data_IF_744307942387
#
_entry.id   IF_744307942387
#
_cell.length_a   1.000
_cell.length_b   1.000
_cell.length_c   1.000
_cell.angle_alpha   90.00
_cell.angle_beta   90.00
_cell.angle_gamma   90.00
#
_symmetry.space_group_name_H-M   'P 1'
#
loop_
_entity.id
_entity.type
_entity.pdbx_description
1 polymer ?
#
# COMPACT_ATOMS: atom_id res chain seq x y z
N UNK A 1 -1.24 -4.75 8.32
CA UNK A 1 -0.56 -3.45 9.09
C UNK A 1 -1.04 -2.27 8.13
N UNK A 2 -1.54 -1.62 7.83
CA UNK A 2 -1.33 -0.48 6.77
C UNK A 2 -0.52 0.63 7.24
N UNK A 3 0.11 1.04 6.29
CA UNK A 3 1.46 2.36 6.70
C UNK A 3 1.42 3.03 5.62
N UNK A 4 1.75 4.70 5.98
CA UNK A 4 1.46 5.35 5.20
C UNK A 4 2.61 6.39 5.60
N UNK A 5 3.99 7.16 4.28
CA UNK A 5 4.51 8.11 4.42
C UNK A 5 3.52 9.24 4.32
N UNK A 6 2.17 9.37 3.62
CA UNK A 6 1.57 10.64 3.80
C UNK A 6 1.23 10.53 2.23
N UNK A 7 2.25 9.98 0.87
CA UNK A 7 2.31 9.95 -0.13
C UNK A 7 1.69 8.34 -0.72
N UNK A 8 2.59 7.38 0.18
CA UNK A 8 2.27 6.12 -0.20
C UNK A 8 1.64 5.16 0.68
N UNK A 9 0.52 4.64 0.13
CA UNK A 9 -0.33 3.92 1.11
C UNK A 9 0.39 2.29 1.04
N UNK A 10 0.56 1.33 1.83
CA UNK A 10 1.07 -0.07 1.37
C UNK A 10 0.41 -0.57 3.08
N UNK A 11 0.78 -1.85 2.44
CA UNK A 11 0.36 -3.44 3.93
C UNK A 11 1.86 -3.47 4.40
N UNK A 12 2.22 -3.59 5.04
CA UNK A 12 3.13 -4.65 5.84
C UNK A 12 2.83 -6.71 5.75
N UNK A 13 1.72 -6.46 5.45
CA UNK A 13 1.09 -8.21 5.49
C UNK A 13 0.37 -8.86 4.27
N UNK A 14 -0.32 -8.36 3.31
CA UNK A 14 -0.64 -8.48 1.83
C UNK A 14 -1.46 -7.69 1.28
N UNK A 15 -1.40 -8.03 -0.24
CA UNK A 15 -2.36 -7.18 -0.87
C UNK A 15 -3.30 -6.91 -0.86
N UNK A 16 -4.61 -8.07 -0.08
CA UNK A 16 -5.66 -8.84 0.05
C UNK A 16 -6.50 -7.07 1.32
N UNK A 17 -5.38 -6.96 2.33
CA UNK A 17 -5.91 -6.39 3.59
C UNK A 17 -5.51 -4.77 2.65
N UNK A 18 -4.83 -4.87 1.67
CA UNK A 18 -4.45 -3.06 1.28
C UNK A 18 -5.55 -2.74 0.48
N UNK A 19 -6.20 -3.93 -0.22
CA UNK A 19 -7.28 -3.68 -1.20
C UNK A 19 -8.53 -3.36 -0.10
N UNK A 20 -8.82 -3.91 0.85
CA UNK A 20 -9.87 -4.01 1.66
C UNK A 20 -9.94 -2.76 2.40
N UNK A 21 -8.68 -2.59 2.84
CA UNK A 21 -8.52 -0.86 3.29
C UNK A 21 -8.64 0.14 2.67
N UNK A 22 -8.38 0.25 1.15
CA UNK A 22 -8.55 1.49 0.48
C UNK A 22 -9.90 1.54 -0.43
N UNK A 23 -10.53 -0.04 0.00
CA UNK A 23 -12.21 0.25 -0.06
C UNK A 23 -12.58 0.62 0.77
N UNK A 24 -12.65 0.29 2.36
CA UNK A 24 -13.19 1.04 3.12
C UNK A 24 -12.85 2.23 3.14
N UNK A 25 -12.52 3.23 3.10
CA UNK A 25 -11.72 4.43 3.05
C UNK A 25 -12.24 5.36 1.57
N UNK A 26 -12.56 4.77 0.80
CA UNK A 26 -13.33 4.88 -0.91
C UNK A 26 -12.16 5.56 -1.43
N UNK A 27 -10.70 4.69 -1.79
CA UNK A 27 -9.55 4.54 -2.69
C UNK A 27 -10.21 4.01 -4.24
N UNK A 28 -10.28 4.56 -5.46
CA UNK A 28 -10.23 4.16 -6.66
C UNK A 28 -9.19 3.29 -6.77
N UNK A 29 -9.71 2.16 -6.96
CA UNK A 29 -8.80 0.80 -7.75
C UNK A 29 -7.31 1.42 -9.18
N UNK A 30 -7.82 2.29 -9.47
CA UNK A 30 -6.81 3.17 -10.37
C UNK A 30 -5.29 3.70 -9.74
N UNK A 31 -5.85 4.47 -8.42
CA UNK A 31 -4.88 5.07 -7.40
C UNK A 31 -3.86 3.75 -7.10
N UNK A 32 -3.64 2.25 -7.71
CA UNK A 32 -2.91 1.30 -7.14
C UNK A 32 -1.95 1.29 -8.23
N UNK A 33 -0.54 1.56 -7.42
CA UNK A 33 0.09 1.07 -8.67
C UNK A 33 0.95 0.00 -7.94
N UNK A 34 1.35 -0.95 -9.01
CA UNK A 34 2.38 -2.47 -9.12
C UNK A 34 3.77 -1.94 -9.79
N UNK A 35 4.40 -1.19 -8.99
CA UNK A 35 5.68 -1.02 -9.24
C UNK A 35 6.78 -1.97 -8.76
N UNK A 36 7.86 -2.11 -9.42
CA UNK A 36 8.52 -2.96 -9.07
C UNK A 36 8.87 -3.56 -7.76
N UNK A 37 8.89 -1.95 -6.99
CA UNK A 37 9.78 -2.32 -5.28
C UNK A 37 8.93 -2.84 -4.60
N UNK A 38 7.40 -2.25 -4.83
CA UNK A 38 6.46 -2.35 -3.91
C UNK A 38 4.95 -2.54 -4.93
N UNK A 39 3.81 -3.11 -4.31
CA UNK A 39 2.58 -2.65 -4.44
C UNK A 39 2.22 -1.42 -3.61
N UNK A 40 1.64 -0.33 -3.76
CA UNK A 40 1.03 0.40 -3.33
C UNK A 40 -0.24 0.93 -3.14
N UNK A 41 -1.03 2.16 -3.27
CA UNK A 41 -1.70 3.14 -3.77
C UNK A 41 -1.45 4.45 -3.28
N UNK A 42 -1.41 5.52 -4.34
CA UNK A 42 -1.43 6.44 -4.49
C UNK A 42 -2.21 8.18 -3.59
N UNK A 43 -1.87 8.34 -2.50
CA UNK A 43 -2.72 9.70 -1.88
C UNK A 43 -2.52 10.69 -2.61
N UNK A 44 -3.35 11.10 -3.81
CA UNK A 44 -2.94 11.97 -4.26
C UNK A 44 -3.07 13.16 -3.59
N UNK A 45 -4.20 13.30 -2.46
CA UNK A 45 -5.13 14.62 -2.08
C UNK A 45 -4.57 14.39 -0.74
N UNK A 46 -4.57 15.50 0.41
CA UNK A 46 -4.33 15.83 1.58
C UNK A 46 -5.44 14.74 2.52
N UNK A 47 -6.90 15.09 1.77
CA UNK A 47 -8.34 14.72 2.16
C UNK A 47 -7.92 13.17 2.57
N UNK A 48 -7.63 12.17 1.37
CA UNK A 48 -6.99 10.88 1.26
C UNK A 48 -6.40 10.56 2.13
N UNK A 49 -4.59 11.45 2.77
CA UNK A 49 -4.35 11.29 3.78
C UNK A 49 -5.16 11.26 4.91
N UNK A 50 -5.66 12.16 5.42
CA UNK A 50 -6.00 12.45 6.40
C UNK A 50 -7.64 11.14 6.58
N UNK A 51 -8.07 10.62 5.87
CA UNK A 51 -8.91 9.49 5.56
C UNK A 51 -8.16 8.49 6.08
N UNK A 52 -7.19 8.04 5.44
CA UNK A 52 -6.56 7.07 5.51
C UNK A 52 -6.13 6.84 7.12
N UNK A 53 -5.40 7.79 7.76
CA UNK A 53 -4.77 7.99 9.29
C UNK A 53 -6.31 7.55 10.24
N UNK A 54 -7.46 8.41 9.70
CA UNK A 54 -8.50 8.21 10.44
C UNK A 54 -9.14 6.46 10.22
N UNK A 55 -8.67 5.86 9.18
CA UNK A 55 -9.28 5.14 9.06
C UNK A 55 -8.34 3.32 9.82
N UNK A 56 -7.34 3.99 10.78
CA UNK A 56 -5.88 3.29 11.49
C UNK A 56 -4.57 2.78 10.30
N UNK A 57 -4.59 3.65 9.62
CA UNK A 57 -3.28 3.44 8.84
C UNK A 57 -2.70 4.27 9.75
N UNK A 58 -1.08 3.60 9.53
CA UNK A 58 0.02 4.35 10.80
C UNK A 58 0.59 5.17 9.59
N UNK A 59 1.16 6.53 10.19
CA UNK A 59 2.14 7.42 9.94
C UNK A 59 3.44 6.63 9.91
N UNK A 60 4.15 6.38 8.87
CA UNK A 60 5.96 6.34 9.27
C UNK A 60 6.54 7.12 8.45
N UNK A 61 7.74 6.89 8.59
CA UNK A 61 8.92 7.72 7.80
C UNK A 61 9.04 6.84 6.26
N UNK A 62 9.61 7.36 5.00
CA UNK A 62 9.82 6.99 4.04
C UNK A 62 10.95 5.75 4.28
N UNK A 63 11.70 5.88 5.04
CA UNK A 63 13.21 5.14 5.81
C UNK A 63 12.27 3.47 6.60
N UNK A 64 10.80 3.75 7.14
CA UNK A 64 10.26 2.49 7.52
C UNK A 64 9.94 2.09 6.72
N UNK A 65 8.66 2.68 5.89
CA UNK A 65 8.13 1.99 4.55
C UNK A 65 9.28 1.13 4.03
N UNK A 66 10.73 1.68 3.61
CA UNK A 66 11.22 0.92 2.53
C UNK A 66 12.10 -0.44 3.87
N UNK A 67 12.00 -0.08 5.08
CA UNK A 67 12.67 -1.61 5.69
C UNK A 67 11.64 -2.33 5.87
N UNK A 68 10.04 -1.85 6.05
CA UNK A 68 8.68 -2.99 5.54
C UNK A 68 8.77 -3.77 3.94
N UNK A 69 9.36 -2.92 3.25
CA UNK A 69 9.29 -3.33 1.64
C UNK A 69 10.13 -4.57 1.93
N UNK A 70 11.26 -4.45 2.03
CA UNK A 70 12.48 -5.05 1.89
C UNK A 70 11.70 -6.75 2.27
N UNK A 71 11.31 -6.67 3.45
CA UNK A 71 10.46 -8.33 4.55
C UNK A 71 9.04 -8.75 3.33
N UNK A 72 8.65 -8.26 2.25
CA UNK A 72 7.74 -8.55 1.56
C UNK A 72 7.83 -9.05 -0.12
N UNK A 73 9.30 -8.77 -0.40
CA UNK A 73 9.69 -9.49 -1.35
C UNK A 73 9.53 -10.87 -2.04
N UNK A 74 9.30 -11.74 -0.67
CA UNK A 74 9.41 -12.97 -0.92
C UNK A 74 8.10 -13.49 -1.55
N UNK A 75 6.85 -12.65 -1.02
CA UNK A 75 5.53 -13.05 -1.99
C UNK A 75 5.29 -12.10 -2.73
N UNK A 76 5.73 -10.67 -3.44
CA UNK A 76 5.27 -10.60 -4.30
C UNK A 76 5.79 -11.55 -5.77
N UNK A 77 7.05 -12.04 -5.56
CA UNK A 77 7.47 -12.63 -6.49
C UNK A 77 6.82 -13.87 -7.32
N UNK A 78 5.68 -14.61 -6.58
CA UNK A 78 4.13 -15.49 -6.80
C UNK A 78 3.21 -14.60 -7.06
N UNK A 79 3.19 -13.77 -6.93
CA UNK A 79 1.93 -13.08 -7.97
C UNK A 79 1.76 -12.36 -9.42
N UNK A 80 3.13 -11.80 -9.48
CA UNK A 80 4.17 -11.46 -10.86
C UNK A 80 3.43 -12.48 -11.82
N UNK A 81 4.05 -13.80 -11.57
CA UNK A 81 4.16 -14.85 -11.89
C UNK A 81 3.11 -15.59 -12.69
N UNK A 82 1.88 -15.11 -12.08
CA UNK A 82 0.77 -15.38 -12.06
C UNK A 82 -0.17 -14.56 -13.39
N UNK A 83 0.13 -13.19 -12.65
CA UNK A 83 -0.32 -12.46 -14.28
C UNK A 83 0.69 -12.37 -15.62
N UNK A 84 1.57 -13.21 -15.39
CA UNK A 84 2.11 -13.28 -17.12
C UNK A 84 1.99 -14.31 -17.70
N UNK A 85 0.54 -15.33 -17.16
CA UNK A 85 0.36 -16.80 -17.89
C UNK A 85 -0.66 -16.88 -18.34
#
# INVERSE_FOLDING_TARGET
MILTDGVHLVSDTSLAELHKFAQSMGLERHWFQVHREHPHYDLTTLDAYRRALRHGAVKVTARELAKCMIRQQGEYNYERKAQDC
#
